data_IF_712953151839
#
_entry.id   IF_712953151839
#
_cell.length_a   1.000
_cell.length_b   1.000
_cell.length_c   1.000
_cell.angle_alpha   90.00
_cell.angle_beta   90.00
_cell.angle_gamma   90.00
#
_symmetry.space_group_name_H-M   'P 1'
#
loop_
_entity.id
_entity.type
_entity.pdbx_description
1 polymer ?
#
# COMPACT_ATOMS: atom_id res chain seq x y z
N UNK A 1 17.98 38.62 20.64
CA UNK A 1 17.10 37.43 21.01
C UNK A 1 15.72 37.34 20.84
N UNK A 2 15.23 37.16 18.87
CA UNK A 2 14.64 37.04 18.64
C UNK A 2 13.91 36.40 17.22
N UNK A 3 15.05 35.20 16.85
CA UNK A 3 15.10 34.73 15.93
C UNK A 3 14.87 33.14 16.20
N UNK A 4 14.18 32.56 17.04
CA UNK A 4 13.90 30.81 17.04
C UNK A 4 12.76 30.40 17.59
N UNK A 5 11.54 31.01 17.10
CA UNK A 5 10.04 31.32 16.93
C UNK A 5 9.55 30.53 15.30
N UNK A 6 10.42 30.54 14.65
CA UNK A 6 9.84 30.26 13.13
C UNK A 6 9.64 28.51 12.54
N UNK A 7 10.18 27.81 13.01
CA UNK A 7 10.29 26.73 12.78
C UNK A 7 9.38 25.72 13.00
N UNK A 8 7.95 26.03 13.77
CA UNK A 8 7.47 24.83 14.44
C UNK A 8 6.05 24.96 14.31
N UNK A 9 5.11 25.72 13.09
CA UNK A 9 4.05 26.20 13.09
C UNK A 9 3.07 25.52 11.47
N UNK A 10 4.48 24.98 11.01
CA UNK A 10 4.14 24.47 9.74
C UNK A 10 3.13 23.34 9.41
N UNK A 11 3.04 22.49 9.96
CA UNK A 11 2.37 21.34 10.20
C UNK A 11 0.85 20.86 10.06
N UNK A 12 -0.10 21.59 10.06
CA UNK A 12 -1.69 21.10 10.27
C UNK A 12 -3.04 21.46 8.87
N UNK A 13 -2.73 22.02 8.49
CA UNK A 13 -3.83 22.48 7.65
C UNK A 13 -4.12 21.99 6.11
N UNK A 14 -3.29 21.01 5.86
CA UNK A 14 -2.65 21.06 4.42
C UNK A 14 -3.94 19.35 3.65
N UNK A 15 -4.71 19.05 4.39
CA UNK A 15 -5.62 17.94 3.93
C UNK A 15 -6.94 18.68 3.26
N UNK A 16 -6.99 19.61 2.66
CA UNK A 16 -8.23 20.06 1.67
C UNK A 16 -7.46 20.40 -0.28
N UNK A 17 -7.81 19.08 -0.49
CA UNK A 17 -8.60 18.81 -1.76
C UNK A 17 -7.43 19.16 -2.86
N UNK A 18 -5.91 19.62 -2.83
CA UNK A 18 -5.46 19.97 -4.06
C UNK A 18 -4.11 18.69 -4.44
N UNK A 19 -3.65 17.44 -3.31
CA UNK A 19 -2.62 16.78 -3.47
C UNK A 19 -2.72 15.47 -4.54
N UNK A 20 -3.27 15.60 -5.40
CA UNK A 20 -3.09 14.22 -6.44
C UNK A 20 -1.70 14.93 -7.07
N UNK A 21 -0.98 16.17 -7.36
CA UNK A 21 -0.12 16.18 -8.44
C UNK A 21 1.11 17.41 -7.69
N UNK A 22 0.54 17.94 -6.46
CA UNK A 22 1.36 19.69 -6.02
C UNK A 22 2.55 19.00 -5.12
N UNK A 23 2.09 18.37 -3.86
CA UNK A 23 3.55 18.28 -2.87
C UNK A 23 3.31 16.95 -2.47
N UNK A 24 4.54 16.58 -2.21
CA UNK A 24 4.96 15.18 -2.28
C UNK A 24 4.56 15.04 -0.19
N UNK A 25 4.03 14.00 0.27
CA UNK A 25 3.23 13.93 1.51
C UNK A 25 4.48 13.78 2.50
N UNK A 26 4.34 14.56 3.66
CA UNK A 26 4.97 14.25 4.57
C UNK A 26 4.81 12.83 5.40
N UNK A 27 5.95 12.29 5.83
CA UNK A 27 6.41 11.26 6.59
C UNK A 27 6.05 9.90 5.28
N UNK A 28 7.08 9.02 6.01
CA UNK A 28 7.45 7.85 5.32
C UNK A 28 6.01 6.67 4.72
N UNK A 29 5.81 6.46 5.51
CA UNK A 29 4.26 5.72 5.45
C UNK A 29 3.09 6.70 4.00
N UNK A 30 3.34 8.22 4.31
CA UNK A 30 2.32 8.69 3.54
C UNK A 30 3.19 8.64 1.57
N UNK A 31 4.12 9.02 2.16
CA UNK A 31 5.18 8.68 0.75
C UNK A 31 5.39 7.56 0.19
N UNK A 32 4.87 5.96 0.87
CA UNK A 32 5.10 5.25 0.46
C UNK A 32 3.80 4.76 -0.54
N UNK A 33 2.52 5.06 0.60
CA UNK A 33 0.98 5.11 -0.12
C UNK A 33 1.55 5.85 -1.10
N UNK A 34 1.57 7.09 -1.61
CA UNK A 34 1.72 7.63 -3.01
C UNK A 34 2.38 7.01 -4.03
N UNK A 35 3.93 6.60 -4.01
CA UNK A 35 4.73 5.88 -4.82
C UNK A 35 3.88 4.64 -5.09
N UNK A 36 3.30 3.89 -4.20
CA UNK A 36 2.73 2.40 -4.67
C UNK A 36 1.19 3.14 -5.49
N UNK A 37 0.70 4.15 -5.71
CA UNK A 37 -0.25 4.50 -6.05
C UNK A 37 0.29 4.72 -7.62
N UNK A 38 1.59 5.39 -7.40
CA UNK A 38 2.14 6.21 -9.04
C UNK A 38 2.30 4.77 -9.68
N UNK A 39 3.39 4.16 -8.77
CA UNK A 39 3.80 2.28 -9.34
C UNK A 39 2.66 1.86 -9.84
N UNK A 40 2.07 1.60 -9.21
CA UNK A 40 0.10 0.71 -9.62
C UNK A 40 -0.46 1.47 -11.21
N UNK A 41 -0.40 2.54 -11.39
CA UNK A 41 -1.01 3.12 -12.14
C UNK A 41 -0.07 3.60 -13.45
N UNK A 42 1.17 3.43 -13.41
CA UNK A 42 2.53 3.44 -14.25
C UNK A 42 2.17 1.44 -14.79
N UNK A 43 1.60 0.93 -13.98
CA UNK A 43 1.99 -0.84 -14.18
C UNK A 43 1.03 -0.83 -15.31
N UNK A 44 -0.32 -0.51 -15.05
CA UNK A 44 -1.71 -0.46 -15.62
C UNK A 44 -1.87 0.19 -17.07
N UNK A 45 -1.09 1.42 -16.90
CA UNK A 45 -0.67 2.29 -18.16
C UNK A 45 0.21 1.62 -19.34
N UNK A 46 1.24 0.87 -18.46
CA UNK A 46 2.09 -0.43 -19.21
C UNK A 46 1.60 -1.34 -20.25
N UNK A 47 0.60 -2.10 -19.12
CA UNK A 47 0.08 -2.99 -19.61
C UNK A 47 -1.05 -2.84 -20.45
N UNK A 48 -1.81 -1.75 -20.31
CA UNK A 48 -2.63 -1.10 -21.73
C UNK A 48 -2.48 -1.56 -23.20
N UNK A 49 -1.29 -1.21 -24.01
CA UNK A 49 -1.10 -0.78 -24.47
C UNK A 49 -0.96 -2.20 -24.94
N UNK A 50 -0.66 -3.54 -24.37
CA UNK A 50 0.13 -5.10 -24.30
C UNK A 50 -1.26 -5.29 -24.58
N UNK A 51 -2.09 -4.94 -23.97
CA UNK A 51 -3.78 -6.03 -23.80
C UNK A 51 -4.20 -5.56 -25.49
N UNK A 52 -4.28 -4.03 -25.56
CA UNK A 52 -4.86 -3.92 -26.75
C UNK A 52 -4.28 -4.64 -28.41
N UNK A 53 -2.74 -4.51 -28.24
CA UNK A 53 -2.36 -5.45 -29.16
C UNK A 53 -2.55 -6.91 -29.38
N UNK A 54 -2.59 -7.60 -28.05
CA UNK A 54 -2.38 -9.25 -28.13
C UNK A 54 -3.94 -9.92 -27.72
N UNK A 55 -5.02 -9.15 -27.67
CA UNK A 55 -6.58 -9.53 -27.40
C UNK A 55 -7.18 -10.05 -28.29
N UNK A 56 -8.47 -10.76 -28.38
CA UNK A 56 -9.57 -10.51 -29.08
C UNK A 56 -10.55 -9.10 -28.31
N UNK A 57 -11.32 -8.87 -29.02
CA UNK A 57 -12.42 -7.81 -28.86
C UNK A 57 -12.74 -8.08 -27.27
N UNK A 58 -13.88 -9.17 -27.17
CA UNK A 58 -14.02 -9.35 -26.11
C UNK A 58 -13.20 -9.68 -24.74
N UNK A 59 -12.32 -10.38 -24.86
CA UNK A 59 -11.54 -10.06 -23.79
C UNK A 59 -10.28 -8.83 -23.37
N UNK A 60 -10.23 -8.36 -24.52
CA UNK A 60 -10.04 -6.93 -24.43
C UNK A 60 -10.36 -5.88 -23.46
N UNK A 61 -11.86 -6.08 -23.99
CA UNK A 61 -12.99 -5.09 -23.31
C UNK A 61 -12.89 -5.47 -22.03
N UNK A 62 -12.94 -6.12 -21.69
CA UNK A 62 -13.28 -6.75 -20.25
C UNK A 62 -11.88 -6.58 -19.15
N UNK A 63 -10.45 -6.79 -19.86
CA UNK A 63 -9.14 -6.30 -19.95
C UNK A 63 -9.71 -4.39 -19.19
N UNK A 64 -9.78 -3.86 -20.14
CA UNK A 64 -9.47 -2.43 -20.28
C UNK A 64 -10.82 -1.94 -18.76
N UNK A 65 -11.63 -2.90 -19.07
CA UNK A 65 -12.72 -2.49 -17.95
C UNK A 65 -12.15 -2.58 -16.90
N UNK A 66 -11.70 -3.58 -16.33
CA UNK A 66 -10.89 -4.53 -15.69
C UNK A 66 -9.86 -3.26 -14.80
N UNK A 67 -9.06 -2.68 -15.42
CA UNK A 67 -7.48 -1.87 -15.68
C UNK A 67 -8.64 -0.68 -14.69
N UNK A 68 -9.43 0.31 -15.64
CA UNK A 68 -10.49 1.06 -14.69
C UNK A 68 -10.62 1.46 -13.43
N UNK A 69 -11.57 -0.35 -13.63
CA UNK A 69 -11.86 -0.65 -12.24
C UNK A 69 -10.51 -0.42 -11.15
N UNK A 70 -10.16 -1.20 -11.47
CA UNK A 70 -8.56 -1.29 -10.71
C UNK A 70 -7.70 0.23 -10.05
N UNK A 71 -7.62 1.11 -11.50
CA UNK A 71 -7.30 2.33 -11.11
C UNK A 71 -8.33 2.96 -10.40
N UNK A 72 -9.77 3.29 -10.83
CA UNK A 72 -10.85 3.67 -9.72
C UNK A 72 -10.48 2.90 -8.68
N UNK A 73 -10.38 2.14 -8.14
CA UNK A 73 -9.95 1.33 -7.13
C UNK A 73 -9.11 1.98 -5.89
N UNK A 74 -8.20 1.97 -6.21
CA UNK A 74 -6.67 2.15 -6.14
C UNK A 74 -6.88 4.21 -5.75
N UNK A 75 -7.26 4.23 -6.14
CA UNK A 75 -7.43 6.13 -6.24
C UNK A 75 -8.53 6.23 -4.43
N UNK A 76 -9.73 5.85 -4.86
CA UNK A 76 -10.71 5.73 -3.86
C UNK A 76 -9.82 4.73 -2.62
N UNK A 77 -8.88 4.04 -2.84
CA UNK A 77 -8.52 3.48 -1.41
C UNK A 77 -7.15 4.39 -0.63
N UNK A 78 -6.61 5.25 -1.94
CA UNK A 78 -5.61 6.03 -1.90
C UNK A 78 -6.67 6.92 -0.42
N UNK A 79 -7.89 7.63 -1.34
CA UNK A 79 -8.25 8.59 -0.84
C UNK A 79 -9.35 8.10 0.57
N UNK A 80 -9.55 6.90 1.20
CA UNK A 80 -10.57 6.22 1.86
C UNK A 80 -9.51 5.39 3.12
N UNK A 81 -8.37 5.47 2.62
CA UNK A 81 -7.02 4.68 3.37
C UNK A 81 -7.95 3.52 4.31
N UNK A 82 -8.88 2.61 3.64
CA UNK A 82 -9.28 1.34 3.60
C UNK A 82 -9.70 0.28 2.50
N UNK A 83 -9.63 -0.57 2.44
CA UNK A 83 -10.16 -1.43 1.57
C UNK A 83 -11.05 -2.66 3.04
N UNK A 84 -12.63 -2.87 1.84
CA UNK A 84 -12.99 -3.71 2.32
C UNK A 84 -12.93 -5.22 1.30
N UNK A 85 -13.35 -6.29 1.99
CA UNK A 85 -13.54 -7.37 1.25
C UNK A 85 -14.01 -7.44 -0.42
N UNK A 86 -15.05 -6.55 -0.09
CA UNK A 86 -15.79 -6.46 -1.61
C UNK A 86 -14.92 -6.01 -2.77
N UNK A 87 -13.72 -5.38 -1.78
CA UNK A 87 -12.64 -4.55 -3.09
C UNK A 87 -11.54 -5.67 -3.41
N UNK A 88 -11.26 -7.11 -2.42
CA UNK A 88 -10.55 -8.09 -2.44
C UNK A 88 -11.18 -8.97 -3.98
N UNK A 89 -12.54 -9.40 -3.55
CA UNK A 89 -13.38 -9.69 -5.26
C UNK A 89 -13.53 -9.20 -5.87
N UNK A 90 -13.62 -7.94 -6.26
CA UNK A 90 -13.69 -6.90 -7.44
C UNK A 90 -12.06 -6.97 -8.25
N UNK A 91 -11.10 -7.19 -7.38
CA UNK A 91 -9.75 -6.82 -7.53
C UNK A 91 -9.43 -8.30 -8.38
N UNK A 92 -9.72 -9.42 -7.88
CA UNK A 92 -9.50 -10.78 -8.04
C UNK A 92 -9.92 -10.97 -9.83
N UNK A 93 -11.69 -10.59 -9.55
CA UNK A 93 -12.16 -10.34 -11.20
C UNK A 93 -11.43 -9.53 -12.04
N UNK A 94 -11.21 -8.28 -11.91
CA UNK A 94 -10.38 -7.33 -12.53
C UNK A 94 -9.05 -8.00 -13.16
N UNK A 95 -8.06 -8.50 -11.88
CA UNK A 95 -6.92 -8.89 -12.04
C UNK A 95 -6.87 -10.25 -13.38
N UNK A 96 -8.04 -11.04 -12.88
CA UNK A 96 -8.27 -11.98 -13.87
C UNK A 96 -8.27 -11.92 -14.81
N UNK A 97 -9.70 -10.99 -15.19
CA UNK A 97 -9.37 -10.69 -16.91
C UNK A 97 -8.22 -10.31 -17.19
N UNK A 98 -7.89 -9.31 -16.41
CA UNK A 98 -6.25 -8.35 -17.29
C UNK A 98 -5.13 -9.81 -17.56
N UNK A 99 -5.33 -10.67 -16.57
CA UNK A 99 -4.30 -12.06 -16.91
C UNK A 99 -4.78 -12.48 -18.37
N UNK A 100 -5.68 -12.89 -18.50
CA UNK A 100 -6.17 -13.67 -19.40
C UNK A 100 -5.84 -12.99 -20.88
N UNK A 101 -5.75 -11.76 -20.98
CA UNK A 101 -5.88 -10.84 -21.87
C UNK A 101 -4.03 -10.28 -22.52
N UNK A 102 -3.27 -10.43 -21.22
CA UNK A 102 -1.92 -10.24 -21.54
C UNK A 102 -1.20 -11.84 -21.65
N UNK A 103 -1.75 -12.96 -21.22
CA UNK A 103 -1.32 -14.23 -21.65
C UNK A 103 0.39 -14.88 -21.45
N UNK A 104 1.06 -13.53 -20.82
CA UNK A 104 2.43 -13.78 -20.60
C UNK A 104 2.35 -13.84 -18.66
N UNK A 105 2.63 -14.89 -18.87
CA UNK A 105 2.48 -15.36 -16.80
C UNK A 105 3.68 -14.51 -16.25
N UNK A 106 4.85 -13.81 -16.43
CA UNK A 106 5.52 -12.84 -16.01
C UNK A 106 5.27 -10.98 -15.98
N UNK A 107 4.66 -10.75 -17.22
CA UNK A 107 3.92 -9.65 -17.32
C UNK A 107 2.46 -9.89 -16.05
N UNK A 108 1.77 -10.71 -15.90
CA UNK A 108 0.65 -10.98 -14.76
C UNK A 108 1.50 -10.68 -13.90
N UNK A 109 2.09 -11.72 -13.28
CA UNK A 109 3.02 -11.72 -11.64
C UNK A 109 3.34 -10.12 -11.59
N UNK A 110 3.62 -9.55 -12.44
CA UNK A 110 4.35 -8.01 -12.10
C UNK A 110 2.60 -7.67 -11.86
N UNK A 111 1.55 -7.20 -12.12
CA UNK A 111 0.76 -6.60 -11.89
C UNK A 111 -0.55 -7.08 -11.14
N UNK A 112 -0.10 -8.55 -10.47
CA UNK A 112 -0.62 -9.09 -9.31
C UNK A 112 0.47 -8.90 -8.06
N UNK A 113 1.63 -8.44 -8.39
CA UNK A 113 2.26 -8.02 -7.34
C UNK A 113 2.40 -6.68 -6.56
N UNK A 114 2.41 -5.56 -7.86
CA UNK A 114 1.67 -4.51 -7.77
C UNK A 114 0.50 -4.16 -6.68
N UNK A 115 -0.74 -5.21 -7.19
CA UNK A 115 -1.64 -4.84 -6.46
C UNK A 115 -1.73 -5.56 -4.99
N UNK A 116 -0.69 -6.45 -4.66
CA UNK A 116 -0.90 -6.96 -3.12
C UNK A 116 0.18 -6.07 -2.52
N UNK A 117 0.86 -5.33 -3.15
CA UNK A 117 1.89 -4.93 -2.57
C UNK A 117 1.06 -3.22 -2.38
N UNK A 118 0.20 -3.19 -3.08
CA UNK A 118 -0.47 -2.07 -2.43
C UNK A 118 -1.43 -2.20 -1.59
N UNK A 119 -2.34 -3.19 -2.12
CA UNK A 119 -3.19 -4.16 -0.61
C UNK A 119 -2.52 -4.18 0.75
N UNK A 120 -1.75 -4.18 1.00
CA UNK A 120 -0.18 -4.20 2.29
C UNK A 120 -0.05 -3.22 2.73
N UNK A 121 -0.16 -1.88 2.31
CA UNK A 121 0.06 -0.32 2.65
C UNK A 121 -1.48 -0.12 3.31
N UNK A 122 -2.32 -1.01 3.17
CA UNK A 122 -3.60 -0.25 3.14
C UNK A 122 -4.38 -1.11 4.11
N UNK A 123 -4.24 -2.58 4.21
CA UNK A 123 -5.04 -3.86 4.91
C UNK A 123 -4.87 -3.83 6.18
N UNK A 124 -5.77 -4.77 6.92
CA UNK A 124 -5.18 -5.52 8.22
C UNK A 124 -4.78 -7.22 7.85
N UNK A 125 -4.09 -7.50 8.63
CA UNK A 125 -2.84 -8.89 8.54
C UNK A 125 -3.82 -9.78 8.06
N UNK A 126 -5.06 -9.74 9.05
CA UNK A 126 -6.36 -10.92 8.57
C UNK A 126 -6.40 -11.21 7.26
N UNK A 127 -7.04 -9.77 6.70
CA UNK A 127 -7.52 -9.64 5.00
C UNK A 127 -6.33 -10.33 4.46
N UNK A 128 -4.76 -10.08 4.27
CA UNK A 128 -4.11 -10.53 2.84
C UNK A 128 -3.83 -11.81 3.23
N UNK A 129 -4.05 -12.69 4.22
CA UNK A 129 -4.28 -14.21 3.38
C UNK A 129 -5.71 -14.34 2.50
N UNK A 130 -6.87 -13.44 2.95
CA UNK A 130 -7.98 -13.45 2.10
C UNK A 130 -7.29 -13.57 0.68
N UNK A 131 -6.93 -12.40 0.44
CA UNK A 131 -6.65 -11.10 -0.71
C UNK A 131 -5.60 -12.13 -1.02
N UNK A 132 -4.78 -12.48 -0.89
CA UNK A 132 -3.80 -13.75 -1.39
C UNK A 132 -4.12 -14.66 -1.64
N UNK A 133 -5.16 -15.26 -0.96
CA UNK A 133 -5.99 -16.48 -1.77
C UNK A 133 -6.64 -16.48 -3.08
N UNK A 134 -7.94 -15.41 -3.13
CA UNK A 134 -8.13 -14.75 -4.32
C UNK A 134 -7.37 -14.32 -5.19
N UNK A 135 -6.38 -13.95 -4.83
CA UNK A 135 -5.23 -13.24 -6.29
C UNK A 135 -4.50 -14.49 -6.48
N UNK A 136 -4.36 -15.33 -5.46
CA UNK A 136 -3.63 -17.12 -6.37
C UNK A 136 -4.48 -17.17 -6.99
N UNK A 137 -5.78 -17.66 -6.60
CA UNK A 137 -6.83 -18.13 -7.13
C UNK A 137 -7.23 -17.90 -8.92
N UNK A 138 -6.97 -16.28 -8.66
CA UNK A 138 -7.31 -16.08 -10.25
C UNK A 138 -6.24 -15.97 -10.79
N UNK A 139 -5.17 -15.93 -10.48
CA UNK A 139 -4.05 -16.11 -11.32
C UNK A 139 -3.94 -17.31 -11.97
N UNK A 140 -4.10 -18.48 -11.09
CA UNK A 140 -3.73 -20.08 -11.44
C UNK A 140 -5.46 -20.17 -12.76
N UNK A 141 -6.55 -19.73 -12.06
CA UNK A 141 -7.45 -19.86 -13.28
C UNK A 141 -7.78 -18.90 -14.59
N UNK A 142 -6.93 -17.82 -14.56
CA UNK A 142 -6.48 -17.19 -15.54
C UNK A 142 -5.46 -18.08 -16.59
N UNK A 143 -4.46 -18.41 -15.82
CA UNK A 143 -3.38 -19.71 -16.81
C UNK A 143 -4.19 -20.59 -17.25
N UNK A 144 -4.96 -21.57 -16.68
CA UNK A 144 -5.46 -22.38 -17.10
C UNK A 144 -6.62 -22.27 -18.27
N UNK A 145 -7.09 -21.21 -18.38
CA UNK A 145 -8.08 -20.43 -19.60
C UNK A 145 -7.21 -20.07 -20.88
N UNK A 146 -5.98 -19.70 -20.19
CA UNK A 146 -4.91 -19.19 -21.34
C UNK A 146 -4.27 -19.95 -21.84
N UNK A 147 -3.46 -21.01 -21.20
CA UNK A 147 -2.73 -22.16 -21.57
C UNK A 147 -3.05 -23.56 -22.36
N UNK A 148 -4.49 -23.52 -22.15
CA UNK A 148 -5.13 -25.18 -21.55
C UNK A 148 -4.88 -26.01 -20.40
N UNK A 149 -4.42 -27.28 -20.50
CA UNK A 149 -4.43 -28.05 -18.87
C UNK A 149 -2.93 -28.87 -19.73
N UNK A 150 -1.79 -28.14 -20.09
CA UNK A 150 -1.00 -28.79 -20.52
C UNK A 150 0.11 -29.04 -18.99
N UNK A 151 0.44 -30.15 -18.52
CA UNK A 151 0.90 -30.41 -17.04
C UNK A 151 2.05 -29.76 -16.73
N UNK A 152 2.70 -29.54 -17.78
CA UNK A 152 4.21 -28.63 -17.19
C UNK A 152 4.00 -27.55 -17.57
N UNK A 153 2.54 -26.75 -18.41
CA UNK A 153 3.00 -25.66 -17.60
C UNK A 153 1.60 -25.31 -16.38
N UNK A 154 0.86 -26.31 -16.06
CA UNK A 154 -0.06 -25.97 -14.92
C UNK A 154 0.82 -26.28 -14.00
N UNK A 155 1.61 -26.88 -13.97
CA UNK A 155 2.91 -26.85 -12.60
C UNK A 155 3.85 -25.72 -12.60
N UNK A 156 4.72 -25.38 -13.77
CA UNK A 156 5.36 -24.20 -14.07
C UNK A 156 4.98 -23.01 -14.12
N UNK A 157 4.22 -22.46 -14.80
CA UNK A 157 3.41 -21.35 -15.17
C UNK A 157 2.03 -20.89 -14.34
N UNK A 158 1.44 -21.94 -13.44
CA UNK A 158 0.31 -22.05 -13.08
C UNK A 158 0.70 -22.29 -11.16
N UNK A 159 0.74 -23.13 -10.99
CA UNK A 159 1.17 -23.38 -10.04
C UNK A 159 2.13 -22.79 -8.63
N UNK A 160 3.06 -22.91 -9.04
CA UNK A 160 4.35 -22.40 -8.45
C UNK A 160 4.06 -20.35 -8.56
N UNK A 161 3.83 -20.28 -9.24
CA UNK A 161 3.56 -18.41 -9.74
C UNK A 161 2.66 -18.24 -8.41
N UNK A 162 1.19 -19.40 -8.38
CA UNK A 162 0.66 -18.93 -7.66
C UNK A 162 0.82 -18.98 -6.45
N UNK A 163 1.50 -20.03 -6.14
CA UNK A 163 2.42 -20.01 -4.75
C UNK A 163 3.22 -18.88 -3.85
N UNK A 164 3.87 -18.54 -5.03
CA UNK A 164 4.35 -16.97 -4.37
C UNK A 164 3.90 -15.92 -4.41
N UNK A 165 2.31 -15.88 -5.15
CA UNK A 165 1.48 -14.96 -4.99
C UNK A 165 0.79 -15.08 -3.77
N UNK A 166 0.41 -16.07 -3.18
CA UNK A 166 -0.61 -16.13 -1.69
C UNK A 166 0.94 -16.49 -0.88
N UNK A 167 1.91 -16.36 -0.53
CA UNK A 167 2.71 -16.26 0.15
C UNK A 167 3.23 -14.60 0.41
N UNK A 168 3.18 -13.90 -1.05
CA UNK A 168 3.54 -12.60 -1.43
C UNK A 168 3.05 -11.56 -0.08
N UNK A 169 1.38 -12.09 -0.36
CA UNK A 169 0.89 -10.74 0.66
C UNK A 169 1.15 -10.61 2.06
N UNK A 170 1.21 -11.77 2.58
CA UNK A 170 1.14 -11.92 4.48
C UNK A 170 2.84 -11.73 4.43
N UNK A 171 3.82 -11.95 3.75
CA UNK A 171 5.24 -11.33 3.62
C UNK A 171 5.40 -9.92 3.69
N UNK A 172 4.46 -9.13 2.56
CA UNK A 172 4.74 -7.94 2.43
C UNK A 172 3.99 -7.10 3.81
N UNK A 173 3.00 -7.75 3.86
CA UNK A 173 2.72 -7.25 5.30
C UNK A 173 3.35 -6.96 6.35
N UNK A 174 4.28 -8.22 6.80
CA UNK A 174 5.02 -8.24 7.80
C UNK A 174 6.17 -6.50 7.53
N UNK A 175 6.55 -6.80 6.03
CA UNK A 175 7.75 -5.40 5.84
C UNK A 175 6.58 -4.43 6.26
N UNK A 176 5.43 -3.71 6.18
CA UNK A 176 4.87 -2.60 5.76
C UNK A 176 4.55 -2.50 7.25
N UNK A 177 4.33 -3.75 8.33
CA UNK A 177 4.22 -3.61 9.55
C UNK A 177 5.55 -3.15 10.66
N UNK A 178 6.77 -4.24 10.29
CA UNK A 178 8.05 -3.42 10.41
C UNK A 178 8.16 -2.01 10.59
N UNK A 179 8.12 -1.57 8.77
CA UNK A 179 8.01 -0.18 9.00
C UNK A 179 6.84 1.07 9.86
N UNK A 180 5.88 0.16 9.94
CA UNK A 180 5.43 1.42 11.01
C UNK A 180 6.04 1.37 12.55
N UNK A 181 6.19 0.62 12.42
CA UNK A 181 7.02 0.29 14.16
C UNK A 181 8.33 0.68 13.89
N UNK A 182 9.26 1.54 12.96
CA UNK A 182 10.31 1.80 12.71
C UNK A 182 10.08 3.33 12.99
N UNK A 183 9.17 3.65 12.26
CA UNK A 183 8.39 5.09 11.97
C UNK A 183 8.11 5.91 13.16
N UNK A 184 7.22 4.85 13.92
CA UNK A 184 6.86 5.41 15.50
C UNK A 184 8.19 5.16 16.51
N UNK A 185 9.21 4.54 16.39
CA UNK A 185 10.23 4.27 17.45
C UNK A 185 10.98 5.45 16.78
N UNK A 186 11.48 5.95 15.81
CA UNK A 186 12.14 7.52 15.48
C UNK A 186 11.47 8.68 15.72
N UNK A 187 9.85 8.33 15.60
CA UNK A 187 8.81 10.15 16.18
C UNK A 187 8.99 10.20 17.72
N UNK A 188 8.95 8.88 18.60
CA UNK A 188 9.13 8.87 19.91
C UNK A 188 10.26 9.28 20.31
N UNK A 189 11.44 8.97 19.62
CA UNK A 189 12.84 9.40 20.11
C UNK A 189 12.96 10.91 19.71
N UNK A 190 12.51 11.22 18.58
CA UNK A 190 12.46 13.07 18.66
C UNK A 190 11.86 13.81 19.70
N UNK A 191 10.71 13.18 20.15
CA UNK A 191 9.99 13.87 21.44
C UNK A 191 10.42 13.56 22.70
N UNK A 192 11.51 12.76 22.88
CA UNK A 192 12.44 12.84 23.94
C UNK A 192 13.47 13.50 23.71
N UNK A 193 14.03 13.79 22.74
CA UNK A 193 15.35 14.54 22.29
C UNK A 193 14.63 16.28 22.47
N UNK A 194 13.41 16.52 22.01
CA UNK A 194 12.79 17.98 22.18
C UNK A 194 12.31 18.15 23.85
N UNK A 195 12.09 17.11 24.32
CA UNK A 195 11.83 16.97 25.92
C UNK A 195 12.92 17.50 26.47
N UNK A 196 13.85 16.42 26.30
CA UNK A 196 15.32 16.64 26.96
C UNK A 196 15.78 18.38 26.41
N UNK A 197 15.82 18.58 25.37
CA UNK A 197 16.09 20.30 24.98
C UNK A 197 15.28 21.36 26.12
N UNK A 198 14.49 20.75 26.18
CA UNK A 198 13.24 22.02 26.91
C UNK A 198 13.37 21.85 28.21
N UNK A 199 13.67 20.96 28.99
CA UNK A 199 14.51 20.35 30.21
C UNK A 199 15.42 20.93 30.87
N UNK A 200 16.59 20.87 29.54
CA UNK A 200 17.93 21.38 29.70
C UNK A 200 17.69 22.89 29.50
N UNK A 201 17.33 23.23 28.72
CA UNK A 201 16.68 25.21 28.42
C UNK A 201 15.88 25.71 29.94
N UNK A 202 15.42 24.88 30.49
CA UNK A 202 14.55 25.18 31.22
C UNK A 202 15.48 26.11 32.91
N UNK A 203 16.50 25.75 33.02
CA UNK A 203 17.70 25.84 33.83
C UNK A 203 17.58 26.14 35.31
N UNK A 204 16.39 25.33 35.72
CA UNK A 204 16.14 25.57 36.98
C UNK A 204 15.14 24.30 38.02
N UNK A 205 15.80 23.67 38.73
CA UNK A 205 15.32 22.47 39.39
C UNK A 205 13.71 22.72 39.75
N UNK A 206 13.07 23.53 39.95
CA UNK A 206 11.80 23.58 39.82
C UNK A 206 11.07 23.41 38.09
N UNK A 207 11.42 23.73 37.81
CA UNK A 207 10.82 23.39 36.10
C UNK A 207 11.27 22.08 35.61
N UNK A 208 12.37 21.46 36.20
CA UNK A 208 12.45 19.85 36.08
C UNK A 208 10.96 18.99 36.93
N UNK A 209 10.73 19.47 38.11
CA UNK A 209 9.76 18.65 39.14
C UNK A 209 8.15 18.91 38.23
N UNK A 210 8.47 20.08 38.17
CA UNK A 210 6.61 20.06 37.48
C UNK A 210 6.23 19.69 35.91
N UNK A 211 7.61 19.42 35.12
CA UNK A 211 7.25 19.06 33.55
C UNK A 211 7.76 17.52 34.12
N UNK A 212 8.18 16.38 34.65
CA UNK A 212 7.95 15.44 34.90
C UNK A 212 6.83 14.93 36.09
N UNK A 213 5.87 16.12 36.74
CA UNK A 213 4.57 15.69 37.47
C UNK A 213 3.77 15.52 36.19
N UNK A 214 3.86 16.68 35.21
CA UNK A 214 3.15 16.50 34.16
C UNK A 214 2.89 15.31 33.27
N UNK A 215 4.51 14.85 33.13
CA UNK A 215 4.23 13.67 32.09
C UNK A 215 4.13 12.30 32.28
N UNK A 216 3.66 12.34 33.91
CA UNK A 216 3.02 10.86 34.85
C UNK A 216 1.35 11.43 35.12
N UNK A 217 1.26 12.54 34.61
CA UNK A 217 -0.33 13.14 35.19
C UNK A 217 -1.14 12.73 33.70
N UNK A 218 -0.40 12.63 32.56
CA UNK A 218 -0.51 12.98 31.51
C UNK A 218 -1.34 11.19 30.81
N UNK A 219 -2.55 11.24 30.61
CA UNK A 219 -3.50 9.98 30.69
C UNK A 219 -3.05 8.89 29.85
N UNK A 220 -2.05 8.97 28.96
CA UNK A 220 -1.48 8.29 27.83
C UNK A 220 -1.50 6.60 28.07
N UNK A 221 -1.69 6.02 29.14
CA UNK A 221 -1.45 4.93 30.03
C UNK A 221 -2.77 4.05 30.17
N UNK A 222 -4.29 4.44 29.67
CA UNK A 222 -5.13 3.82 29.98
C UNK A 222 -5.48 3.73 28.76
N UNK A 223 -4.56 2.98 27.47
CA UNK A 223 -5.16 2.43 26.18
C UNK A 223 -4.32 0.78 26.18
#
# INVERSE_FOLDING_TARGET
>A
MAELAVHSVVSRSWWRGGALLGAAPAGLMAWLRWTGLFVGLATLAVSLPLTLVHSGSGVRAAAVAGMAVMGAWWLIGYRRRRFGWLADVVAAVALGAIAVALANPAQVLCVYFVALCYRALFGRQRDMWFAGLLSAGSYAAAMVVGSGFDTVGLVGQSLIPAGLVLLAAPVLHEVVATLHNHDRAAANSQILADAGVALLSSGSPRGIALTASQARASPADRA
#
